data_IF_487363582357
#
_entry.id   IF_487363582357
#
_cell.length_a   1.000
_cell.length_b   1.000
_cell.length_c   1.000
_cell.angle_alpha   90.00
_cell.angle_beta   90.00
_cell.angle_gamma   90.00
#
_symmetry.space_group_name_H-M   'P 1'
#
loop_
_entity.id
_entity.type
_entity.pdbx_description
1 polymer ?
#
# COMPACT_ATOMS: atom_id res chain seq x y z
N UNK A 1 0.06 -34.51 38.77
CA UNK A 1 -0.88 -33.50 38.10
C UNK A 1 0.33 -33.10 36.89
N UNK A 2 -0.41 -33.89 35.74
CA UNK A 2 0.60 -33.80 34.50
C UNK A 2 0.55 -32.32 33.77
N UNK A 3 1.64 -31.53 33.90
CA UNK A 3 1.89 -29.74 33.38
C UNK A 3 1.73 -30.18 31.82
N UNK A 4 1.20 -30.99 31.34
CA UNK A 4 1.90 -31.40 29.95
C UNK A 4 0.33 -31.20 28.61
N UNK A 5 -0.83 -30.91 29.34
CA UNK A 5 -2.26 -30.04 29.06
C UNK A 5 -2.28 -29.35 28.80
N UNK A 6 -1.94 -28.24 28.61
CA UNK A 6 -1.90 -27.15 28.62
C UNK A 6 -1.63 -26.05 27.89
N UNK A 7 -2.13 -25.33 26.99
CA UNK A 7 -1.77 -24.99 25.72
C UNK A 7 -0.40 -23.53 25.82
N UNK A 8 0.16 -23.90 25.65
CA UNK A 8 1.69 -23.01 25.80
C UNK A 8 1.32 -21.74 25.48
N UNK A 9 0.24 -21.17 24.72
CA UNK A 9 0.05 -19.81 24.03
C UNK A 9 -1.13 -19.07 25.04
N UNK A 10 -2.10 -19.88 25.40
CA UNK A 10 -3.00 -19.03 26.02
C UNK A 10 -3.56 -19.73 27.49
N UNK A 11 -2.72 -20.90 28.15
CA UNK A 11 -3.10 -21.24 29.40
C UNK A 11 -4.11 -22.55 29.61
N UNK A 12 -4.77 -22.62 28.47
CA UNK A 12 -6.50 -23.42 28.91
C UNK A 12 -6.03 -24.74 28.77
N UNK A 13 -6.64 -25.66 29.40
CA UNK A 13 -6.32 -26.95 29.55
C UNK A 13 -6.52 -27.36 27.97
N UNK A 14 -6.19 -28.65 27.74
CA UNK A 14 -6.24 -29.29 26.54
C UNK A 14 -6.86 -30.68 27.01
N UNK A 15 -8.25 -30.76 26.76
CA UNK A 15 -9.28 -31.50 27.43
C UNK A 15 -8.98 -33.32 26.44
N UNK A 16 -7.82 -33.82 26.80
CA UNK A 16 -7.47 -34.63 25.65
C UNK A 16 -7.15 -34.30 23.41
N UNK A 17 -7.61 -33.34 23.33
CA UNK A 17 -7.43 -32.78 22.43
C UNK A 17 -5.72 -32.39 22.22
N UNK A 18 -5.50 -32.81 20.79
CA UNK A 18 -4.08 -32.54 20.37
C UNK A 18 -3.78 -30.85 20.22
N UNK A 19 -5.18 -29.95 20.20
CA UNK A 19 -5.12 -28.63 19.20
C UNK A 19 -5.61 -27.64 19.81
N UNK A 20 -5.16 -26.64 20.53
CA UNK A 20 -6.24 -25.54 21.41
C UNK A 20 -7.14 -24.63 20.32
N UNK A 21 -8.30 -25.12 20.72
CA UNK A 21 -9.29 -24.44 19.97
C UNK A 21 -9.59 -22.92 19.49
N UNK A 22 -9.10 -22.52 20.75
CA UNK A 22 -9.03 -20.83 20.95
C UNK A 22 -7.70 -19.98 20.20
N UNK A 23 -6.58 -20.82 20.20
CA UNK A 23 -5.45 -20.29 19.72
C UNK A 23 -4.77 -20.75 18.64
N UNK A 24 -5.23 -21.72 17.66
CA UNK A 24 -4.97 -22.66 16.36
C UNK A 24 -3.25 -23.13 16.11
N UNK A 25 -2.96 -23.36 17.52
CA UNK A 25 -2.05 -23.20 18.19
C UNK A 25 -0.99 -23.97 16.87
N UNK A 26 -1.42 -25.06 16.22
CA UNK A 26 -0.74 -26.03 15.01
C UNK A 26 -1.04 -25.75 14.04
N UNK A 27 -2.03 -25.31 13.47
CA UNK A 27 -2.17 -25.23 11.87
C UNK A 27 -1.85 -23.87 11.33
N UNK A 28 -1.11 -23.75 10.18
CA UNK A 28 -0.57 -22.46 9.79
C UNK A 28 -1.71 -21.55 9.28
N UNK A 29 -2.65 -20.75 9.83
CA UNK A 29 -3.23 -19.83 9.74
C UNK A 29 -3.52 -19.79 8.29
N UNK A 30 -4.71 -19.96 7.72
CA UNK A 30 -5.07 -20.24 6.19
C UNK A 30 -4.72 -18.99 5.63
N UNK A 31 -4.77 -17.81 6.41
CA UNK A 31 -3.91 -16.63 6.03
C UNK A 31 -2.68 -16.60 5.42
N UNK A 32 -1.82 -17.31 6.74
CA UNK A 32 -0.25 -17.37 6.29
C UNK A 32 0.08 -17.91 5.06
N UNK A 33 -0.68 -19.19 5.10
CA UNK A 33 -0.38 -20.76 4.04
C UNK A 33 -0.43 -19.90 2.48
N UNK A 34 -1.22 -19.09 2.11
CA UNK A 34 -1.70 -18.62 0.73
C UNK A 34 -0.56 -17.78 0.71
N UNK A 35 0.33 -16.71 1.61
CA UNK A 35 1.51 -16.11 1.44
C UNK A 35 2.55 -17.00 1.05
N UNK A 36 2.87 -18.05 1.69
CA UNK A 36 3.93 -18.77 1.84
C UNK A 36 4.08 -19.79 0.69
N UNK A 37 2.72 -19.73 -0.35
CA UNK A 37 3.39 -20.90 -1.71
C UNK A 37 4.22 -20.30 -2.52
N UNK A 38 5.39 -20.72 -2.55
CA UNK A 38 6.27 -20.68 -3.38
C UNK A 38 6.18 -20.54 -4.46
N UNK A 39 4.56 -21.49 -5.41
CA UNK A 39 4.94 -21.22 -6.55
C UNK A 39 4.05 -20.56 -7.32
N UNK A 40 3.18 -19.93 -6.23
CA UNK A 40 2.04 -18.74 -6.35
C UNK A 40 2.93 -17.78 -6.64
N UNK A 41 4.08 -17.14 -5.42
CA UNK A 41 4.72 -16.13 -5.40
C UNK A 41 5.96 -15.88 -6.08
N UNK A 42 6.37 -17.16 -6.71
CA UNK A 42 7.89 -16.92 -7.89
C UNK A 42 7.21 -17.00 -8.86
N UNK A 43 5.61 -17.50 -9.30
CA UNK A 43 4.76 -17.22 -10.80
C UNK A 43 4.38 -15.81 -11.02
N UNK A 44 3.77 -15.53 -9.75
CA UNK A 44 3.08 -14.31 -10.09
C UNK A 44 3.16 -12.88 -10.63
N UNK A 45 4.54 -12.31 -10.18
CA UNK A 45 5.24 -11.58 -11.11
C UNK A 45 5.29 -11.48 -12.56
N UNK A 46 6.04 -12.55 -13.23
CA UNK A 46 6.37 -13.12 -14.61
C UNK A 46 5.01 -13.20 -15.18
N UNK A 47 4.05 -13.83 -14.36
CA UNK A 47 2.31 -14.15 -14.83
C UNK A 47 1.52 -13.12 -15.17
N UNK A 48 1.93 -11.99 -14.22
CA UNK A 48 1.23 -10.46 -14.14
C UNK A 48 1.77 -9.78 -14.98
N UNK A 49 2.45 -9.45 -15.41
CA UNK A 49 3.21 -8.25 -16.36
C UNK A 49 3.19 -9.09 -17.90
N UNK A 50 3.49 -10.86 -17.57
CA UNK A 50 3.45 -11.24 -19.48
C UNK A 50 1.65 -11.07 -19.85
N UNK A 51 1.07 -11.31 -18.95
CA UNK A 51 -0.76 -10.99 -18.79
C UNK A 51 -0.99 -9.42 -18.85
N UNK A 52 -0.38 -8.81 -18.31
CA UNK A 52 -0.66 -7.47 -18.72
C UNK A 52 0.13 -6.47 -20.25
N UNK A 53 0.86 -7.10 -20.21
CA UNK A 53 1.68 -6.82 -21.38
C UNK A 53 0.66 -7.56 -22.82
N UNK A 54 0.47 -8.58 -22.67
CA UNK A 54 -0.59 -8.96 -23.65
C UNK A 54 -1.85 -8.52 -23.72
N UNK A 55 -2.84 -8.44 -22.80
CA UNK A 55 -4.03 -7.40 -22.30
C UNK A 55 -3.55 -6.34 -23.27
N UNK A 56 -2.78 -5.42 -22.91
CA UNK A 56 -2.77 -4.03 -23.44
C UNK A 56 -2.58 -4.18 -24.83
N UNK A 57 -2.36 -5.08 -25.62
CA UNK A 57 -2.55 -4.73 -27.02
C UNK A 57 -3.66 -5.07 -27.43
N UNK A 58 -4.82 -5.54 -26.97
CA UNK A 58 -6.26 -5.65 -26.98
C UNK A 58 -7.19 -4.12 -26.49
N UNK A 59 -7.54 -3.51 -27.48
CA UNK A 59 -8.47 -1.91 -27.54
C UNK A 59 -9.02 -1.87 -26.17
N UNK A 60 -10.19 -2.93 -26.44
CA UNK A 60 -11.05 -2.41 -24.79
C UNK A 60 -10.19 -2.96 -23.38
N UNK A 61 -9.16 -3.88 -23.31
CA UNK A 61 -8.60 -3.91 -22.22
C UNK A 61 -7.52 -2.79 -21.75
N UNK A 62 -6.59 -2.57 -22.67
CA UNK A 62 -5.87 -1.06 -22.82
C UNK A 62 -6.66 0.33 -22.01
N UNK A 63 -8.12 0.09 -22.74
CA UNK A 63 -9.33 1.55 -22.18
C UNK A 63 -9.19 1.25 -20.89
N UNK A 64 -9.93 -0.17 -20.36
CA UNK A 64 -10.25 -0.83 -19.46
C UNK A 64 -9.48 -0.31 -18.17
N UNK A 65 -8.22 -0.71 -18.69
CA UNK A 65 -6.84 -0.61 -17.83
C UNK A 65 -6.56 1.09 -17.24
N UNK A 66 -6.48 1.38 -18.32
CA UNK A 66 -6.40 3.04 -17.91
C UNK A 66 -7.11 3.83 -17.53
N UNK A 67 -8.77 3.90 -17.40
CA UNK A 67 -9.56 4.06 -16.25
C UNK A 67 -9.47 3.47 -15.16
N UNK A 68 -9.26 2.36 -15.11
CA UNK A 68 -9.23 1.02 -13.69
C UNK A 68 -7.64 1.53 -13.05
N UNK A 69 -7.37 1.30 -13.71
CA UNK A 69 -5.58 0.60 -13.01
C UNK A 69 -4.92 2.14 -12.97
N UNK A 70 -4.65 2.99 -14.32
CA UNK A 70 -3.20 3.81 -14.17
C UNK A 70 -4.09 4.92 -14.12
N UNK A 71 -5.35 5.60 -14.39
CA UNK A 71 -5.44 6.93 -13.97
C UNK A 71 -5.75 6.85 -12.23
N UNK A 72 -6.28 5.91 -11.52
CA UNK A 72 -6.18 6.06 -10.28
C UNK A 72 -5.04 6.18 -9.85
N UNK A 73 -4.25 5.57 -10.16
CA UNK A 73 -2.97 5.39 -9.86
C UNK A 73 -2.56 6.78 -9.57
N UNK A 74 -2.24 7.41 -11.43
CA UNK A 74 -1.52 8.61 -11.81
C UNK A 74 -2.41 9.67 -10.55
N UNK A 75 -3.31 9.52 -10.08
CA UNK A 75 -4.20 10.85 -9.58
C UNK A 75 -3.90 10.59 -8.16
N UNK A 76 -3.66 9.41 -7.54
CA UNK A 76 -3.04 9.28 -6.22
C UNK A 76 -1.63 9.79 -6.16
N UNK A 77 -0.64 9.75 -7.16
CA UNK A 77 0.04 10.30 -7.18
C UNK A 77 0.31 12.01 -7.24
N UNK A 78 -0.55 12.84 -7.67
CA UNK A 78 -0.64 14.00 -7.93
C UNK A 78 -0.99 14.50 -6.39
N UNK A 79 -1.87 13.96 -5.62
CA UNK A 79 -2.23 13.76 -4.16
C UNK A 79 -1.40 13.32 -3.56
N UNK A 80 -0.51 12.93 -3.20
CA UNK A 80 0.32 12.16 -2.87
C UNK A 80 1.44 13.19 -2.66
N UNK A 81 1.94 14.23 -3.86
CA UNK A 81 2.71 15.16 -3.93
C UNK A 81 2.21 16.60 -3.39
N UNK A 82 0.41 16.58 -3.39
CA UNK A 82 0.22 18.14 -2.76
C UNK A 82 0.33 17.41 -1.24
N UNK A 83 -0.33 16.83 -0.87
CA UNK A 83 -0.02 16.50 0.58
C UNK A 83 1.25 16.24 1.14
N UNK A 84 2.12 16.25 0.02
CA UNK A 84 3.87 16.24 1.55
C UNK A 84 4.29 17.69 1.21
N UNK A 85 3.44 18.39 0.02
CA UNK A 85 3.32 20.30 0.14
C UNK A 85 2.47 20.98 1.45
N UNK A 86 1.94 19.99 1.71
CA UNK A 86 0.83 20.38 2.84
C UNK A 86 -0.49 21.41 2.29
N UNK A 87 -0.94 20.65 0.98
CA UNK A 87 -2.04 21.34 -0.01
C UNK A 87 -3.20 20.18 0.51
N UNK A 88 -3.95 20.38 0.75
CA UNK A 88 -5.37 19.76 0.37
C UNK A 88 -5.50 19.46 -0.81
N UNK A 89 -5.56 17.79 -0.82
CA UNK A 89 -5.97 17.20 -2.62
C UNK A 89 -7.09 16.36 -2.07
N UNK A 90 -7.71 15.48 -2.84
CA UNK A 90 -8.74 14.57 -3.35
C UNK A 90 -8.53 13.58 -4.49
N UNK A 91 -8.09 12.66 -4.62
CA UNK A 91 -7.96 12.50 -6.15
C UNK A 91 -9.03 11.23 -6.47
N UNK A 92 -10.03 12.22 -7.12
CA UNK A 92 -11.59 11.88 -7.03
C UNK A 92 -11.33 10.46 -8.34
N UNK A 93 -9.96 10.74 -9.28
CA UNK A 93 -9.91 9.36 -9.80
C UNK A 93 -9.91 8.09 -9.57
N UNK A 94 -8.94 7.87 -8.25
CA UNK A 94 -8.95 7.16 -7.65
C UNK A 94 -10.20 6.80 -6.65
N UNK A 95 -11.39 7.60 -6.87
CA UNK A 95 -12.40 6.97 -6.46
C UNK A 95 -13.86 7.13 -7.33
N UNK A 96 -13.67 7.69 -8.18
CA UNK A 96 -14.63 7.33 -9.67
C UNK A 96 -13.68 7.44 -10.39
N UNK A 97 -13.36 6.05 -11.18
CA UNK A 97 -11.99 5.82 -12.26
C UNK A 97 -12.09 6.70 -13.33
N UNK A 98 -13.57 6.77 -13.37
CA UNK A 98 -13.86 8.01 -14.97
C UNK A 98 -13.57 8.98 -14.98
N UNK A 99 -13.21 9.88 -13.78
CA UNK A 99 -12.90 11.24 -12.93
C UNK A 99 -11.61 11.36 -12.82
N UNK A 100 -10.98 11.38 -14.40
CA UNK A 100 -9.40 11.27 -13.90
C UNK A 100 -9.00 13.28 -13.88
N UNK A 101 -9.03 13.40 -12.38
CA UNK A 101 -8.80 14.84 -12.54
C UNK A 101 -8.60 14.42 -10.46
N UNK A 102 -7.45 15.07 -10.00
CA UNK A 102 -7.65 15.55 -8.34
C UNK A 102 -7.66 16.95 -8.24
N UNK A 103 -8.79 16.91 -7.70
CA UNK A 103 -9.17 18.46 -6.78
C UNK A 103 -8.02 18.97 -5.55
N UNK A 104 -7.13 19.89 -6.06
CA UNK A 104 -6.29 20.41 -5.44
C UNK A 104 -6.46 21.69 -4.96
N UNK A 105 -6.01 21.99 -3.29
CA UNK A 105 -6.13 23.46 -3.12
C UNK A 105 -5.23 24.36 -3.40
N UNK A 106 -5.41 25.65 -3.74
CA UNK A 106 -4.14 26.50 -4.33
C UNK A 106 -3.54 27.11 -3.12
N UNK A 107 -4.27 26.77 -1.92
CA UNK A 107 -3.68 27.52 -0.42
C UNK A 107 -2.75 26.52 0.37
N UNK A 108 -1.93 26.65 0.79
CA UNK A 108 -1.41 25.61 1.75
C UNK A 108 -2.02 25.36 3.35
N UNK A 109 -2.28 24.50 3.82
CA UNK A 109 -3.40 24.07 4.86
C UNK A 109 -2.19 23.14 6.00
N UNK A 110 -2.28 23.85 6.69
CA UNK A 110 -1.10 23.85 8.36
C UNK A 110 -1.90 21.91 8.89
N UNK A 111 -3.24 22.27 8.98
CA UNK A 111 -3.66 20.67 9.33
C UNK A 111 -3.16 19.91 8.24
N UNK A 112 -3.04 19.72 6.82
CA UNK A 112 -2.90 18.28 5.92
C UNK A 112 -1.29 18.18 6.42
N UNK A 113 -0.36 19.51 6.55
CA UNK A 113 1.31 18.82 6.31
C UNK A 113 1.09 17.70 8.31
N UNK A 114 0.08 18.72 9.24
CA UNK A 114 0.40 17.70 10.30
C UNK A 114 -0.47 16.48 10.22
N UNK A 115 -1.30 16.19 9.45
CA UNK A 115 -2.32 14.97 9.31
C UNK A 115 -0.64 14.15 8.91
N UNK A 116 -0.16 14.57 7.89
CA UNK A 116 0.76 13.98 6.65
C UNK A 116 2.24 13.95 7.55
N UNK A 117 2.73 14.59 8.48
CA UNK A 117 3.80 13.99 9.03
C UNK A 117 3.25 13.11 10.55
N UNK A 118 2.30 13.03 10.86
CA UNK A 118 1.47 12.30 12.08
C UNK A 118 1.77 10.93 11.48
N UNK A 119 0.95 10.76 10.62
CA UNK A 119 0.82 9.42 9.73
C UNK A 119 2.00 8.83 8.91
N UNK A 120 3.22 9.97 8.05
CA UNK A 120 4.61 8.83 8.42
C UNK A 120 5.32 8.59 9.63
N UNK A 121 4.98 9.49 10.78
CA UNK A 121 5.52 9.33 12.20
C UNK A 121 5.67 8.60 12.79
N UNK A 122 4.01 7.73 12.75
CA UNK A 122 3.48 6.53 13.66
C UNK A 122 3.68 5.36 12.24
N UNK A 123 3.99 5.64 10.94
CA UNK A 123 4.41 4.33 10.58
C UNK A 123 6.07 4.30 10.54
N UNK A 124 6.92 5.18 10.84
CA UNK A 124 8.34 5.05 11.09
C UNK A 124 8.13 4.39 12.36
N UNK A 125 7.69 5.18 13.71
CA UNK A 125 7.27 4.16 15.20
C UNK A 125 7.30 2.65 15.27
N UNK A 126 6.36 2.26 14.05
CA UNK A 126 5.27 1.37 13.87
C UNK A 126 6.73 0.45 13.52
N UNK A 127 7.44 0.69 12.39
CA UNK A 127 8.66 -0.01 11.91
C UNK A 127 9.30 0.20 12.74
N UNK A 128 10.38 0.81 13.61
CA UNK A 128 11.36 0.91 14.85
C UNK A 128 10.66 0.09 15.81
N UNK A 129 9.68 -0.06 16.33
CA UNK A 129 8.72 -0.93 17.02
C UNK A 129 9.01 -2.97 16.22
N UNK A 130 9.07 -2.97 15.20
CA UNK A 130 9.18 -4.11 14.62
C UNK A 130 10.75 -4.05 14.09
N UNK A 131 11.81 -3.41 14.27
CA UNK A 131 13.11 -3.71 14.09
C UNK A 131 13.31 -3.23 12.45
N UNK A 132 12.64 -2.87 11.72
CA UNK A 132 12.82 -2.69 10.53
C UNK A 132 13.46 -1.40 10.01
N UNK A 133 14.02 -1.04 10.35
CA UNK A 133 15.39 0.63 10.05
C UNK A 133 15.41 0.72 8.47
N UNK A 134 14.86 0.07 8.12
CA UNK A 134 14.66 0.79 6.21
C UNK A 134 13.55 1.22 6.22
N UNK A 135 12.65 1.02 6.84
CA UNK A 135 11.13 1.94 6.50
C UNK A 135 11.20 2.93 7.40
N UNK A 136 12.03 3.25 8.77
CA UNK A 136 12.23 3.92 9.85
C UNK A 136 13.18 5.08 8.88
N UNK A 137 13.96 4.92 8.33
CA UNK A 137 14.33 5.59 7.46
C UNK A 137 13.91 6.59 6.29
N UNK A 138 13.19 5.55 6.00
CA UNK A 138 12.38 5.64 4.76
C UNK A 138 10.96 6.91 4.75
N UNK A 139 10.21 6.75 6.19
CA UNK A 139 9.13 7.50 6.58
C UNK A 139 10.05 8.71 7.24
N UNK A 140 10.95 8.77 7.55
CA UNK A 140 11.66 9.89 8.07
C UNK A 140 12.27 10.91 6.90
N UNK A 141 12.79 10.33 5.96
CA UNK A 141 13.07 11.24 4.31
C UNK A 141 11.70 11.67 3.88
N UNK A 142 10.41 11.28 3.80
CA UNK A 142 9.59 11.44 3.54
C UNK A 142 8.99 12.66 4.38
N UNK A 143 9.61 12.84 5.95
CA UNK A 143 8.71 13.75 7.01
C UNK A 143 10.04 14.87 6.48
N UNK A 144 11.71 15.08 5.38
CA UNK A 144 12.18 15.87 5.94
C UNK A 144 12.09 16.52 4.84
N UNK A 145 11.69 16.02 3.64
CA UNK A 145 11.50 15.77 2.21
C UNK A 145 10.14 16.89 2.67
N UNK A 146 9.06 16.75 2.99
CA UNK A 146 7.59 17.00 3.24
C UNK A 146 7.85 18.68 4.01
N UNK A 147 8.56 18.94 4.94
CA UNK A 147 8.96 19.83 5.48
C UNK A 147 9.93 20.92 4.50
N UNK A 148 10.93 20.52 3.88
CA UNK A 148 11.86 20.92 2.88
C UNK A 148 10.82 21.39 2.07
N UNK A 149 9.86 20.70 1.36
CA UNK A 149 9.32 21.66 0.12
C UNK A 149 8.56 22.58 0.56
N UNK A 150 7.86 22.24 2.13
CA UNK A 150 6.67 23.66 2.67
C UNK A 150 7.26 24.72 2.60
N UNK A 151 8.70 24.56 2.92
CA UNK A 151 9.47 25.79 3.48
C UNK A 151 10.25 26.45 2.46
N UNK A 152 10.58 25.95 1.74
CA UNK A 152 11.59 25.97 0.31
C UNK A 152 11.22 26.57 -1.15
N UNK A 153 9.64 25.94 -1.29
CA UNK A 153 9.27 26.14 -2.65
C UNK A 153 8.32 27.61 -2.71
N UNK A 154 9.00 27.84 -3.93
CA UNK A 154 8.30 28.90 -4.24
C UNK A 154 7.11 28.35 -4.98
N UNK A 155 5.77 29.27 -4.78
CA UNK A 155 4.50 29.29 -5.26
C UNK A 155 4.16 28.08 -6.63
N UNK A 156 5.03 29.08 -7.26
CA UNK A 156 5.07 28.82 -9.22
C UNK A 156 5.88 27.49 -9.41
N UNK A 157 6.95 26.73 -7.99
CA UNK A 157 7.03 25.76 -8.34
C UNK A 157 6.58 24.51 -7.86
N UNK A 158 5.26 24.80 -7.39
CA UNK A 158 4.31 24.13 -6.82
C UNK A 158 3.50 23.04 -7.77
N UNK A 159 2.92 23.57 -9.06
CA UNK A 159 2.51 22.71 -9.68
C UNK A 159 3.43 22.36 -10.82
N UNK A 160 4.43 22.70 -11.14
CA UNK A 160 5.42 21.35 -11.60
C UNK A 160 5.62 19.88 -11.13
N UNK A 161 5.67 19.92 -9.41
CA UNK A 161 5.96 18.85 -8.87
C UNK A 161 5.07 17.83 -8.59
N UNK A 162 3.79 18.77 -8.32
CA UNK A 162 2.35 17.99 -8.28
C UNK A 162 2.23 17.15 -9.56
N UNK A 163 2.74 17.96 -10.88
CA UNK A 163 2.41 16.90 -12.08
C UNK A 163 3.04 15.94 -12.41
N UNK A 164 4.45 15.97 -11.93
CA UNK A 164 5.88 15.31 -11.89
C UNK A 164 4.68 13.98 -10.77
N UNK A 165 4.55 14.57 -9.61
CA UNK A 165 3.99 13.55 -8.74
C UNK A 165 2.85 12.27 -9.74
N UNK A 166 2.31 12.73 -10.31
CA UNK A 166 1.21 12.24 -11.03
C UNK A 166 2.11 10.24 -12.01
N UNK A 167 3.14 11.27 -12.87
CA UNK A 167 3.96 9.94 -13.66
C UNK A 167 4.79 9.47 -12.69
N UNK A 168 5.41 10.02 -11.07
CA UNK A 168 5.84 9.39 -10.58
C UNK A 168 5.57 8.45 -9.73
N UNK A 169 3.71 8.81 -9.25
CA UNK A 169 3.35 7.68 -8.76
C UNK A 169 3.24 6.51 -9.59
N UNK A 170 2.72 6.69 -10.85
CA UNK A 170 2.52 5.58 -11.66
C UNK A 170 3.55 4.47 -11.02
N UNK A 171 5.14 4.29 -11.33
CA UNK A 171 5.81 4.18 -11.13
C UNK A 171 5.99 3.49 -9.59
N UNK A 172 5.94 4.49 -8.43
CA UNK A 172 5.91 3.79 -7.15
C UNK A 172 5.10 3.66 -6.68
N UNK A 173 4.03 4.21 -6.93
CA UNK A 173 2.59 3.12 -6.61
C UNK A 173 2.37 1.97 -6.88
N UNK A 174 2.63 1.33 -8.14
CA UNK A 174 2.85 0.02 -8.99
C UNK A 174 3.37 -0.56 -8.06
N UNK A 175 4.81 0.04 -8.47
CA UNK A 175 5.48 -1.07 -7.51
C UNK A 175 4.94 -1.63 -6.08
N UNK A 176 4.68 -0.50 -5.00
CA UNK A 176 4.20 -0.66 -3.49
C UNK A 176 3.09 -1.88 -4.27
N UNK A 177 1.79 -1.54 -4.31
CA UNK A 177 0.66 -2.84 -4.96
C UNK A 177 1.56 -3.83 -5.62
N UNK A 178 2.40 -3.94 -6.48
CA UNK A 178 2.93 -5.21 -6.49
C UNK A 178 3.85 -6.05 -5.39
N UNK A 179 4.41 -4.86 -4.66
CA UNK A 179 5.23 -5.60 -3.60
C UNK A 179 4.54 -6.12 -2.41
N UNK A 180 2.89 -5.31 -2.07
CA UNK A 180 2.01 -5.69 -0.95
C UNK A 180 1.32 -6.89 -1.70
N UNK A 181 1.59 -7.69 -2.48
CA UNK A 181 1.32 -8.88 -2.90
C UNK A 181 1.66 -9.76 -2.31
N UNK A 182 2.81 -9.74 -2.32
CA UNK A 182 3.93 -10.56 -0.95
C UNK A 182 4.16 -10.35 0.58
N UNK A 183 3.48 -9.23 0.84
CA UNK A 183 3.26 -9.37 2.39
C UNK A 183 1.94 -9.13 2.87
N UNK A 184 1.72 -9.71 4.06
CA UNK A 184 0.60 -10.29 4.67
C UNK A 184 0.39 -9.10 5.38
N UNK A 185 -0.13 -7.55 4.93
CA UNK A 185 -0.09 -6.73 6.00
C UNK A 185 -1.51 -6.72 6.92
N UNK A 186 -2.58 -6.89 6.58
CA UNK A 186 -3.50 -6.44 7.07
C UNK A 186 -4.96 -8.12 7.35
N UNK A 187 -4.57 -8.64 8.16
CA UNK A 187 -5.24 -9.92 8.48
C UNK A 187 -7.00 -9.17 8.57
N UNK A 188 -7.36 -8.05 9.52
CA UNK A 188 -8.56 -7.62 9.63
C UNK A 188 -9.18 -7.38 7.78
N UNK A 189 -8.50 -6.88 7.21
CA UNK A 189 -9.27 -6.41 5.61
C UNK A 189 -9.60 -7.69 4.86
N UNK A 190 -9.17 -8.44 5.35
CA UNK A 190 -9.03 -10.05 4.51
C UNK A 190 -7.90 -9.80 3.22
N UNK A 191 -6.52 -9.44 4.14
CA UNK A 191 -5.82 -9.14 2.31
C UNK A 191 -5.56 -10.01 2.21
N UNK A 192 -5.68 -11.43 2.12
CA UNK A 192 -5.79 -12.23 1.37
C UNK A 192 -6.31 -13.02 -0.04
N UNK A 193 -7.79 -11.98 0.05
CA UNK A 193 -8.50 -11.60 -1.07
C UNK A 193 -7.91 -10.42 -1.80
N UNK A 194 -7.55 -9.45 -0.96
CA UNK A 194 -7.55 -7.68 -1.67
C UNK A 194 -6.54 -7.79 -2.51
N UNK A 195 -5.02 -8.41 -2.20
CA UNK A 195 -4.12 -8.23 -3.26
C UNK A 195 -3.82 -8.71 -4.37
N UNK A 196 -4.85 -9.56 -4.64
CA UNK A 196 -5.11 -10.07 -6.14
C UNK A 196 -5.50 -8.87 -6.78
N UNK A 197 -6.55 -7.99 -6.85
CA UNK A 197 -6.69 -6.62 -7.37
C UNK A 197 -5.62 -6.14 -7.45
N UNK A 198 -5.26 -5.48 -5.93
CA UNK A 198 -3.92 -4.81 -5.98
C UNK A 198 -3.15 -4.99 -7.21
N UNK A 199 -2.13 -6.20 -7.12
CA UNK A 199 -1.67 -6.50 -7.77
C UNK A 199 -1.67 -6.55 -9.39
N UNK A 200 -3.01 -6.88 -9.87
CA UNK A 200 -3.53 -6.88 -10.97
C UNK A 200 -3.11 -5.15 -11.16
N UNK A 201 -3.55 -4.17 -10.33
CA UNK A 201 -4.13 -2.88 -10.72
C UNK A 201 -2.11 -2.59 -10.79
N UNK A 202 -0.98 -2.72 -9.77
CA UNK A 202 0.16 -2.36 -9.85
C UNK A 202 0.56 -2.96 -11.35
N UNK A 203 0.41 -4.05 -11.89
CA UNK A 203 0.92 -4.77 -12.82
C UNK A 203 0.39 -4.01 -14.09
N UNK A 204 -1.09 -3.34 -14.08
CA UNK A 204 -1.35 -2.99 -15.36
C UNK A 204 -1.11 -1.43 -15.54
N UNK A 205 -1.10 -0.66 -14.29
CA UNK A 205 -1.00 0.71 -14.24
C UNK A 205 0.69 1.21 -14.36
#
# INVERSE_FOLDING_TARGET
MDEKNVCPKCGIPLDGEPQCFRCDADQPDQFTTVFYNFKINAWSLPAGLTGAFILQKFWVFHHLAILFCVIPVHEMGHAFAAWMNGRFALPIGAIVPTAGMTIIGYSYHFLVTLIYLAAFGYLGLKAYQQKLYFWVALSFCFIVISIAMTFSLAADQVGPIISYGGVAGEFLLSAVLIISFYQPSFKILRWDFFRYPFFVMGCMA
#
